data_IF_807074543370
#
_entry.id   IF_807074543370
#
_cell.length_a   1.000
_cell.length_b   1.000
_cell.length_c   1.000
_cell.angle_alpha   90.00
_cell.angle_beta   90.00
_cell.angle_gamma   90.00
#
_symmetry.space_group_name_H-M   'P 1'
#
loop_
_entity.id
_entity.type
_entity.pdbx_description
1 polymer ?
#
# COMPACT_ATOMS: atom_id res chain seq x y z
N UNK A 1 -73.10 -33.91 34.87
CA UNK A 1 -72.06 -32.89 35.63
C UNK A 1 -70.88 -33.23 34.86
N UNK A 2 -70.21 -32.63 33.85
CA UNK A 2 -69.69 -31.32 33.50
C UNK A 2 -68.31 -31.51 34.58
N UNK A 3 -66.98 -31.97 33.91
CA UNK A 3 -66.31 -31.15 33.63
C UNK A 3 -64.97 -31.75 32.77
N UNK A 4 -64.51 -31.30 31.36
CA UNK A 4 -62.96 -31.23 31.51
C UNK A 4 -61.66 -31.17 31.62
N UNK A 5 -60.90 -31.42 31.44
CA UNK A 5 -59.64 -30.98 31.51
C UNK A 5 -58.74 -31.53 30.35
N UNK A 6 -58.30 -30.95 29.24
CA UNK A 6 -57.60 -31.22 28.12
C UNK A 6 -55.93 -30.54 29.06
N UNK A 7 -55.04 -31.65 29.39
CA UNK A 7 -53.56 -30.71 29.69
C UNK A 7 -53.49 -30.54 28.37
N UNK A 8 -53.25 -29.11 27.82
CA UNK A 8 -52.23 -28.66 26.75
C UNK A 8 -50.57 -28.74 27.41
N UNK A 9 -49.73 -28.78 27.37
CA UNK A 9 -48.53 -29.19 27.36
C UNK A 9 -48.12 -27.38 26.74
N UNK A 10 -48.36 -26.42 26.76
CA UNK A 10 -47.61 -25.24 26.22
C UNK A 10 -46.24 -25.32 26.22
N UNK A 11 -45.15 -26.11 25.79
CA UNK A 11 -44.15 -25.63 25.35
C UNK A 11 -43.65 -24.42 25.10
N UNK A 12 -43.50 -23.28 25.99
CA UNK A 12 -42.86 -22.24 25.67
C UNK A 12 -41.48 -22.10 25.58
N UNK A 13 -41.32 -22.61 23.71
CA UNK A 13 -40.28 -22.01 23.55
C UNK A 13 -39.43 -20.77 24.08
N UNK A 14 -38.73 -20.23 24.58
CA UNK A 14 -38.08 -19.29 24.59
C UNK A 14 -36.55 -18.77 23.92
N UNK A 15 -37.06 -18.70 22.80
CA UNK A 15 -36.18 -18.11 22.00
C UNK A 15 -35.24 -16.65 22.58
N UNK A 16 -33.96 -17.10 23.45
CA UNK A 16 -32.96 -16.54 23.79
C UNK A 16 -32.70 -15.65 22.53
N UNK A 17 -33.34 -14.55 22.37
CA UNK A 17 -32.67 -13.64 21.63
C UNK A 17 -30.92 -13.19 22.07
N UNK A 18 -30.08 -13.91 22.04
CA UNK A 18 -28.65 -13.42 22.48
C UNK A 18 -28.66 -12.64 21.67
N UNK A 19 -27.81 -11.54 22.21
CA UNK A 19 -27.92 -10.06 21.20
C UNK A 19 -26.71 -10.16 20.56
N UNK A 20 -26.24 -10.86 19.26
CA UNK A 20 -25.10 -10.77 18.69
C UNK A 20 -24.48 -9.76 19.42
N UNK A 21 -23.07 -10.21 19.91
CA UNK A 21 -21.95 -9.46 20.54
C UNK A 21 -21.84 -8.64 19.15
N UNK A 22 -22.04 -7.36 19.07
CA UNK A 22 -21.84 -6.59 18.37
C UNK A 22 -20.38 -6.31 18.81
N UNK A 23 -19.67 -6.92 17.59
CA UNK A 23 -17.73 -6.93 17.12
C UNK A 23 -17.61 -5.95 16.94
N UNK A 24 -16.64 -5.31 17.85
CA UNK A 24 -16.60 -4.02 17.05
C UNK A 24 -15.28 -4.00 16.16
N UNK A 25 -15.90 -3.29 15.09
CA UNK A 25 -14.99 -3.27 13.76
C UNK A 25 -13.44 -2.47 13.75
N UNK A 26 -12.66 -2.38 13.17
CA UNK A 26 -11.75 -1.58 13.00
C UNK A 26 -11.64 -0.94 11.99
N UNK A 27 -10.69 0.62 11.94
CA UNK A 27 -10.16 1.25 10.68
C UNK A 27 -9.41 1.55 10.65
N UNK A 28 -8.42 1.34 10.50
CA UNK A 28 -7.00 1.98 10.20
C UNK A 28 -6.38 2.79 8.83
N UNK A 29 -6.01 3.83 8.78
CA UNK A 29 -6.01 4.59 7.61
C UNK A 29 -4.50 4.93 7.93
N UNK A 30 -3.72 5.19 6.59
CA UNK A 30 -1.95 5.45 6.61
C UNK A 30 -2.03 6.44 5.29
N UNK A 31 -0.86 7.40 5.98
CA UNK A 31 -0.41 8.58 5.05
C UNK A 31 0.37 7.91 4.14
N UNK A 32 0.54 7.31 2.92
CA UNK A 32 1.80 6.75 2.46
C UNK A 32 2.69 8.07 1.84
N UNK A 33 3.94 8.42 1.69
CA UNK A 33 4.71 9.35 1.18
C UNK A 33 5.82 9.07 0.54
N UNK A 34 6.45 9.74 -0.58
CA UNK A 34 7.47 9.42 -1.59
C UNK A 34 7.32 7.91 -2.32
N UNK A 35 6.10 7.06 -2.02
CA UNK A 35 6.24 6.41 -3.13
C UNK A 35 5.55 6.60 -4.58
N UNK A 36 5.63 8.31 -4.54
CA UNK A 36 5.35 8.63 -6.35
C UNK A 36 5.11 10.37 -5.80
N UNK A 37 4.42 10.49 -7.12
CA UNK A 37 4.64 12.42 -7.14
C UNK A 37 3.33 12.62 -6.27
N UNK A 38 2.33 11.91 -5.96
CA UNK A 38 1.66 12.29 -5.12
C UNK A 38 1.29 11.49 -3.79
N UNK A 39 1.21 12.11 -2.94
CA UNK A 39 0.57 11.42 -1.77
C UNK A 39 -0.61 10.41 -1.80
N UNK A 40 -0.57 9.35 -1.34
CA UNK A 40 -1.86 8.19 -1.36
C UNK A 40 -2.20 7.82 -0.17
N UNK A 41 -3.25 7.35 0.30
CA UNK A 41 -3.89 6.90 1.34
C UNK A 41 -4.25 5.37 1.28
N UNK A 42 -3.84 4.33 2.13
CA UNK A 42 -3.82 3.62 2.70
C UNK A 42 -5.30 3.16 3.41
N UNK A 43 -6.35 2.64 3.54
CA UNK A 43 -7.19 1.90 4.23
C UNK A 43 -7.20 0.56 4.33
N UNK A 44 -6.78 0.59 5.82
CA UNK A 44 -7.69 -1.20 5.88
C UNK A 44 -8.54 -1.65 7.08
N UNK A 45 -9.57 -1.96 6.40
CA UNK A 45 -11.23 -1.95 7.54
C UNK A 45 -11.13 -3.52 7.83
N UNK A 46 -11.47 -3.99 8.83
CA UNK A 46 -11.64 -5.29 9.51
C UNK A 46 -12.78 -5.16 10.17
N UNK A 47 -13.78 -6.04 9.68
CA UNK A 47 -15.22 -6.88 10.15
C UNK A 47 -14.75 -8.12 10.74
N UNK A 48 -14.86 -8.57 12.02
CA UNK A 48 -15.09 -9.91 11.94
C UNK A 48 -14.00 -10.61 11.32
N UNK A 49 -14.00 -11.87 10.87
CA UNK A 49 -12.92 -12.53 10.01
C UNK A 49 -12.18 -11.60 8.55
N UNK A 50 -13.43 -10.92 8.42
CA UNK A 50 -13.03 -10.49 7.14
C UNK A 50 -11.59 -8.98 7.15
N UNK A 51 -11.02 -8.95 6.36
CA UNK A 51 -9.97 -8.04 6.17
C UNK A 51 -10.19 -7.19 4.32
N UNK A 52 -10.19 -5.73 4.17
CA UNK A 52 -10.14 -4.96 3.58
C UNK A 52 -9.49 -4.02 2.95
N UNK A 53 -8.28 -4.27 2.28
CA UNK A 53 -7.64 -3.34 2.16
C UNK A 53 -7.48 -2.78 0.85
N UNK A 54 -7.01 -0.88 0.89
CA UNK A 54 -7.46 -0.20 -0.66
C UNK A 54 -6.43 0.84 -0.15
N UNK A 55 -5.81 1.10 -1.23
CA UNK A 55 -5.50 2.51 -1.81
C UNK A 55 -6.17 3.53 -2.70
N UNK A 56 -6.17 4.74 -2.53
CA UNK A 56 -6.50 5.44 -2.56
C UNK A 56 -6.78 6.12 -3.77
N UNK A 57 -5.75 5.57 -4.49
CA UNK A 57 -5.40 5.83 -5.95
C UNK A 57 -5.68 4.37 -7.05
N UNK A 58 -4.94 3.65 -6.97
CA UNK A 58 -5.38 2.12 -7.69
C UNK A 58 -6.63 1.94 -8.00
N UNK A 59 -7.67 2.12 -7.57
CA UNK A 59 -9.20 1.83 -7.85
C UNK A 59 -9.22 0.13 -7.64
N UNK A 60 -7.86 -0.54 -6.63
CA UNK A 60 -7.38 -1.64 -6.59
C UNK A 60 -8.21 -2.34 -5.22
N UNK A 61 -8.92 -2.94 -4.63
CA UNK A 61 -8.74 -3.24 -2.89
C UNK A 61 -8.63 -4.91 -3.16
N UNK A 62 -8.34 -5.05 -2.11
CA UNK A 62 -8.07 -6.53 -1.42
C UNK A 62 -9.57 -6.82 -0.28
N UNK A 63 -9.87 -8.31 -0.92
CA UNK A 63 -11.03 -8.22 -0.01
C UNK A 63 -10.54 -9.74 0.81
N UNK A 64 -9.70 -9.62 1.70
CA UNK A 64 -9.72 -11.61 2.48
C UNK A 64 -10.52 -11.76 3.33
N UNK A 65 -11.00 -13.13 2.81
CA UNK A 65 -12.45 -13.45 4.08
C UNK A 65 -11.49 -14.82 5.19
N UNK A 66 -11.50 -14.98 5.98
CA UNK A 66 -10.50 -15.70 6.74
C UNK A 66 -11.23 -17.20 7.37
N UNK A 67 -12.66 -17.11 6.94
CA UNK A 67 -13.45 -18.18 6.79
C UNK A 67 -13.18 -18.85 5.59
N UNK A 68 -13.47 -18.75 4.39
CA UNK A 68 -13.40 -19.32 3.83
C UNK A 68 -11.62 -19.53 2.63
N UNK A 69 -10.57 -18.65 3.72
CA UNK A 69 -9.07 -18.40 3.28
C UNK A 69 -8.92 -18.01 1.86
N UNK A 70 -9.70 -17.30 1.62
CA UNK A 70 -9.59 -16.64 0.11
C UNK A 70 -8.96 -14.96 -0.12
N UNK A 71 -8.35 -14.57 -0.32
CA UNK A 71 -8.04 -13.62 -1.03
C UNK A 71 -8.75 -12.91 -2.26
N UNK A 72 -9.64 -11.88 -2.44
CA UNK A 72 -9.91 -11.20 -3.87
C UNK A 72 -9.13 -10.23 -3.98
N UNK A 73 -8.67 -10.15 -5.17
CA UNK A 73 -8.47 -8.94 -5.83
C UNK A 73 -9.58 -8.61 -6.27
N UNK A 74 -9.98 -7.34 -6.49
CA UNK A 74 -10.90 -6.26 -6.65
C UNK A 74 -10.86 -5.21 -7.78
N UNK A 75 -10.96 -4.96 -8.43
CA UNK A 75 -10.59 -3.85 -9.75
C UNK A 75 -12.17 -3.35 -9.88
N UNK A 76 -12.32 -2.24 -9.24
CA UNK A 76 -13.47 -1.17 -9.49
C UNK A 76 -13.66 -0.51 -10.72
N UNK A 77 -12.36 -0.15 -11.27
CA UNK A 77 -12.62 0.59 -12.79
C UNK A 77 -13.06 -0.81 -14.16
N UNK A 78 -12.58 -2.21 -13.73
CA UNK A 78 -12.95 -3.66 -15.10
C UNK A 78 -13.65 -3.91 -14.49
N UNK A 79 -14.45 -3.87 -13.30
CA UNK A 79 -15.65 -4.43 -12.87
C UNK A 79 -14.93 -6.27 -12.32
N UNK A 80 -13.95 -6.05 -12.33
CA UNK A 80 -13.73 -7.86 -12.40
C UNK A 80 -12.88 -7.60 -11.17
N UNK A 81 -12.50 -9.11 -10.71
CA UNK A 81 -11.96 -9.60 -9.22
C UNK A 81 -11.09 -10.91 -9.34
N UNK A 82 -10.39 -11.30 -8.63
CA UNK A 82 -9.31 -12.45 -8.97
C UNK A 82 -9.45 -13.18 -7.77
N UNK A 83 -10.12 -14.53 -7.75
CA UNK A 83 -10.30 -14.97 -6.45
C UNK A 83 -8.51 -15.50 -6.24
N UNK A 84 -8.17 -15.83 -5.52
CA UNK A 84 -6.80 -16.10 -4.84
C UNK A 84 -7.18 -16.93 -3.59
N UNK A 85 -7.28 -18.34 -3.79
CA UNK A 85 -6.82 -19.52 -2.57
C UNK A 85 -5.72 -20.12 -2.81
N UNK A 86 -5.57 -21.07 -1.92
CA UNK A 86 -4.23 -21.97 -2.17
C UNK A 86 -4.70 -23.34 -3.14
N UNK A 87 -5.85 -23.86 -3.75
CA UNK A 87 -6.15 -24.19 -4.50
C UNK A 87 -6.10 -23.33 -6.01
N UNK A 88 -6.47 -22.73 -6.33
CA UNK A 88 -6.97 -21.68 -7.45
C UNK A 88 -5.11 -21.26 -7.81
N UNK A 89 -4.51 -20.75 -6.58
CA UNK A 89 -3.11 -20.58 -6.92
C UNK A 89 -2.13 -21.73 -7.52
N UNK A 90 -1.96 -22.84 -6.51
CA UNK A 90 -1.74 -24.29 -7.06
C UNK A 90 -1.47 -24.55 -8.83
N UNK A 91 -3.21 -24.27 -8.80
CA UNK A 91 -3.52 -24.17 -10.55
C UNK A 91 -2.60 -22.95 -11.26
N UNK A 92 -2.67 -22.03 -11.06
CA UNK A 92 -1.76 -21.07 -11.63
C UNK A 92 -0.82 -21.49 -11.97
N UNK A 93 0.03 -21.80 -10.57
CA UNK A 93 1.41 -21.75 -10.35
C UNK A 93 1.92 -23.14 -11.22
N UNK A 94 1.20 -24.89 -11.49
CA UNK A 94 1.51 -25.62 -12.34
C UNK A 94 1.16 -25.08 -13.73
N UNK A 95 0.25 -24.47 -14.27
CA UNK A 95 0.31 -23.46 -15.68
C UNK A 95 1.21 -23.01 -16.04
N UNK A 96 1.69 -22.09 -15.05
CA UNK A 96 2.95 -21.08 -15.10
C UNK A 96 4.48 -21.68 -15.08
N UNK A 97 4.67 -22.71 -14.54
CA UNK A 97 5.62 -23.57 -14.77
C UNK A 97 5.60 -24.32 -15.87
N UNK A 98 4.90 -25.11 -16.57
CA UNK A 98 4.54 -25.64 -17.87
C UNK A 98 4.84 -24.45 -18.86
N UNK A 99 4.18 -23.50 -19.01
CA UNK A 99 4.29 -22.35 -19.59
C UNK A 99 5.75 -22.44 -19.76
N UNK A 100 6.38 -21.79 -18.43
CA UNK A 100 7.75 -21.29 -18.52
C UNK A 100 8.80 -22.51 -19.00
N UNK A 101 8.46 -23.19 -19.18
CA UNK A 101 8.82 -24.67 -19.75
C UNK A 101 9.11 -24.71 -21.17
N UNK A 102 8.01 -24.32 -21.35
CA UNK A 102 7.75 -24.09 -22.63
C UNK A 102 8.31 -23.07 -23.51
N UNK A 103 8.51 -21.72 -23.29
CA UNK A 103 9.36 -21.17 -23.50
C UNK A 103 10.41 -20.73 -23.15
N UNK A 104 11.14 -21.60 -21.89
CA UNK A 104 12.43 -22.05 -21.89
C UNK A 104 13.06 -23.12 -23.28
N UNK A 105 12.03 -23.77 -23.92
CA UNK A 105 12.77 -25.14 -25.04
C UNK A 105 12.88 -24.20 -26.23
N UNK A 106 11.66 -23.16 -26.51
CA UNK A 106 11.42 -22.32 -27.61
C UNK A 106 12.57 -21.31 -27.67
N UNK A 107 13.16 -20.33 -26.42
CA UNK A 107 14.34 -19.92 -26.11
C UNK A 107 15.36 -20.70 -26.46
N UNK A 108 15.77 -21.42 -25.84
CA UNK A 108 16.62 -22.66 -26.60
C UNK A 108 16.93 -22.85 -27.83
N UNK A 109 15.84 -22.95 -28.52
CA UNK A 109 15.51 -23.26 -30.30
C UNK A 109 16.27 -22.48 -30.73
N UNK A 110 15.93 -20.62 -30.31
CA UNK A 110 16.44 -19.46 -31.10
C UNK A 110 17.64 -19.21 -30.87
N UNK A 111 18.03 -20.04 -29.54
CA UNK A 111 19.74 -19.37 -29.37
C UNK A 111 20.70 -20.12 -30.46
N UNK A 112 20.27 -21.53 -30.37
CA UNK A 112 20.77 -22.58 -31.39
C UNK A 112 20.51 -21.64 -32.60
N UNK A 113 19.92 -20.99 -33.27
CA UNK A 113 20.15 -20.38 -34.25
C UNK A 113 20.73 -19.37 -34.65
N UNK A 114 21.36 -18.98 -33.47
CA UNK A 114 22.26 -17.51 -33.34
C UNK A 114 23.79 -17.65 -33.81
N UNK A 115 24.40 -16.51 -34.34
CA UNK A 115 25.75 -16.50 -34.79
C UNK A 115 26.45 -17.12 -33.31
N UNK A 116 27.90 -17.36 -33.64
CA UNK A 116 28.17 -18.34 -32.32
C UNK A 116 28.54 -17.58 -31.35
N UNK A 117 28.83 -16.42 -31.46
CA UNK A 117 29.35 -15.03 -30.70
C UNK A 117 28.64 -14.87 -29.81
N UNK A 118 26.83 -14.86 -30.53
CA UNK A 118 26.17 -14.30 -29.76
C UNK A 118 25.28 -15.08 -29.08
N UNK A 119 25.15 -16.78 -29.44
CA UNK A 119 25.30 -17.70 -28.47
C UNK A 119 25.72 -17.69 -27.48
N UNK A 120 27.15 -18.42 -27.34
CA UNK A 120 27.77 -17.72 -26.23
C UNK A 120 27.91 -17.09 -24.89
N UNK A 121 27.12 -15.28 -25.55
CA UNK A 121 26.71 -14.45 -24.37
C UNK A 121 25.28 -14.93 -23.82
N UNK A 122 24.74 -15.43 -25.02
CA UNK A 122 23.20 -16.21 -24.48
C UNK A 122 23.56 -16.77 -23.72
N UNK A 123 24.30 -17.80 -23.54
CA UNK A 123 24.57 -19.04 -22.65
C UNK A 123 25.07 -18.83 -21.43
N UNK A 124 26.11 -17.50 -21.43
CA UNK A 124 26.81 -17.24 -20.47
C UNK A 124 25.29 -16.40 -19.24
N UNK A 125 24.42 -15.32 -19.81
CA UNK A 125 23.69 -14.45 -19.40
C UNK A 125 22.70 -15.87 -18.75
N UNK A 126 22.58 -16.58 -19.34
CA UNK A 126 21.32 -17.86 -18.93
C UNK A 126 21.67 -18.18 -17.89
N UNK A 127 23.19 -18.83 -17.97
CA UNK A 127 23.96 -19.74 -16.79
C UNK A 127 24.18 -18.26 -15.42
N UNK A 128 24.37 -17.16 -15.53
CA UNK A 128 24.26 -15.87 -14.70
C UNK A 128 22.66 -15.94 -13.88
N UNK A 129 21.64 -15.86 -14.62
CA UNK A 129 20.15 -15.72 -14.47
C UNK A 129 19.42 -17.10 -13.36
N UNK A 130 20.27 -18.20 -13.82
CA UNK A 130 20.45 -19.38 -13.15
C UNK A 130 20.84 -19.29 -12.26
N UNK A 131 22.24 -19.45 -11.84
CA UNK A 131 22.98 -18.75 -10.68
C UNK A 131 22.39 -17.79 -9.98
N UNK A 132 22.05 -16.83 -10.34
CA UNK A 132 20.93 -16.00 -9.47
C UNK A 132 19.67 -16.26 -8.35
N UNK A 133 18.88 -17.09 -9.18
CA UNK A 133 17.30 -17.72 -9.17
C UNK A 133 18.15 -19.06 -7.86
N UNK A 134 18.95 -19.45 -7.95
CA UNK A 134 19.82 -20.69 -6.58
C UNK A 134 20.47 -19.38 -5.65
N UNK A 135 20.30 -18.42 -5.46
CA UNK A 135 21.01 -17.33 -4.44
C UNK A 135 20.16 -17.86 -3.30
N UNK A 136 20.57 -18.16 -2.03
CA UNK A 136 19.57 -17.56 -1.12
C UNK A 136 18.73 -16.83 -1.18
N UNK A 137 17.52 -17.00 -0.07
CA UNK A 137 16.77 -15.69 0.01
C UNK A 137 17.01 -14.68 0.84
N UNK A 138 17.40 -13.37 0.65
CA UNK A 138 18.06 -12.51 1.73
C UNK A 138 17.33 -12.70 2.74
N UNK A 139 18.24 -12.75 3.99
CA UNK A 139 18.10 -13.15 5.60
C UNK A 139 17.17 -11.80 5.56
N UNK A 140 16.25 -11.99 6.35
CA UNK A 140 15.26 -10.85 6.82
C UNK A 140 15.96 -11.01 8.46
N UNK A 141 16.11 -9.65 8.89
CA UNK A 141 16.41 -9.51 10.41
C UNK A 141 15.88 -8.32 11.17
N UNK A 142 14.93 -8.63 11.78
CA UNK A 142 14.25 -7.73 12.74
C UNK A 142 14.82 -7.52 14.18
N UNK A 143 15.26 -6.17 14.05
CA UNK A 143 16.39 -6.03 15.52
C UNK A 143 15.19 -4.77 16.56
N UNK A 144 14.21 -5.35 18.12
CA UNK A 144 13.69 -4.24 18.09
C UNK A 144 14.89 -3.17 19.06
N UNK A 145 14.56 -2.01 18.85
CA UNK A 145 15.30 -0.95 19.69
C UNK A 145 14.55 -0.54 21.09
N UNK A 146 15.53 0.85 21.43
CA UNK A 146 14.98 1.21 22.49
C UNK A 146 14.62 2.57 22.13
N UNK A 147 14.73 3.04 20.66
CA UNK A 147 13.71 4.08 20.61
C UNK A 147 12.23 3.73 20.47
N UNK A 148 11.53 5.17 21.07
CA UNK A 148 10.10 4.93 21.09
C UNK A 148 9.59 6.13 20.44
N UNK A 149 8.24 5.93 19.67
CA UNK A 149 7.59 7.56 19.30
C UNK A 149 6.54 7.40 19.66
N UNK A 150 5.89 8.49 19.20
CA UNK A 150 4.50 8.64 19.08
C UNK A 150 3.77 8.58 17.77
N UNK A 151 2.87 8.06 17.51
CA UNK A 151 2.20 8.36 16.45
C UNK A 151 0.72 8.16 16.56
N UNK A 152 -0.44 9.38 16.61
CA UNK A 152 -1.56 9.34 16.03
C UNK A 152 -2.22 9.26 17.85
N UNK A 153 -0.73 10.23 18.76
CA UNK A 153 -1.25 10.15 20.00
C UNK A 153 -1.07 7.93 20.85
N UNK A 154 -0.43 7.48 20.01
CA UNK A 154 0.10 6.34 20.45
C UNK A 154 1.60 6.03 20.23
N UNK A 155 2.08 5.27 21.30
CA UNK A 155 3.16 5.15 21.68
C UNK A 155 3.42 3.95 20.88
N UNK A 156 4.89 3.83 20.35
CA UNK A 156 4.90 2.69 19.53
C UNK A 156 6.51 2.70 19.59
N UNK A 157 7.19 1.19 19.42
CA UNK A 157 9.02 1.15 19.53
C UNK A 157 9.45 0.72 18.45
N UNK A 158 10.53 1.64 17.80
CA UNK A 158 11.04 1.65 16.73
C UNK A 158 11.71 -0.07 16.69
N UNK A 159 11.49 -0.91 15.76
CA UNK A 159 12.45 -1.88 15.43
C UNK A 159 13.18 -2.22 14.04
N UNK A 160 14.48 -1.90 13.89
CA UNK A 160 14.93 -1.78 12.38
C UNK A 160 14.87 -3.62 11.66
N UNK A 161 14.64 -3.40 10.52
CA UNK A 161 14.73 -4.38 9.63
C UNK A 161 16.05 -4.16 8.90
N UNK A 162 16.64 -5.19 8.73
CA UNK A 162 17.98 -5.83 7.84
C UNK A 162 17.58 -7.12 7.13
N UNK A 163 17.88 -6.64 5.23
CA UNK A 163 18.28 -7.61 4.06
C UNK A 163 20.08 -7.78 4.39
N UNK A 164 20.40 -9.38 4.68
CA UNK A 164 21.80 -9.02 4.61
C UNK A 164 22.13 -8.43 5.39
N UNK A 165 22.20 -8.35 7.02
CA UNK A 165 23.08 -7.48 7.82
C UNK A 165 22.68 -5.66 7.40
N UNK A 166 22.12 -5.29 6.10
CA UNK A 166 21.82 -3.81 5.77
C UNK A 166 20.67 -3.70 6.06
N UNK A 167 20.43 -2.63 7.17
CA UNK A 167 19.41 -1.55 7.44
C UNK A 167 18.75 -1.50 6.40
N UNK A 168 17.10 -1.75 5.91
CA UNK A 168 16.06 -1.46 5.08
C UNK A 168 15.13 -0.66 5.68
N UNK A 169 14.36 -0.88 6.73
CA UNK A 169 13.10 -0.12 6.95
C UNK A 169 13.43 -0.19 8.06
N UNK A 170 12.83 1.27 8.86
CA UNK A 170 12.30 1.29 10.42
C UNK A 170 10.66 1.09 10.64
N UNK A 171 10.66 0.30 11.52
CA UNK A 171 9.22 -0.01 11.68
C UNK A 171 8.77 0.18 13.44
N UNK A 172 7.74 1.12 13.31
CA UNK A 172 7.19 1.50 14.50
C UNK A 172 5.70 0.24 15.54
N UNK A 173 6.31 -0.31 16.11
CA UNK A 173 5.08 -1.73 16.63
C UNK A 173 4.39 -0.72 17.94
N UNK A 174 3.12 -0.43 17.53
CA UNK A 174 2.64 -0.22 18.69
C UNK A 174 1.66 -1.60 20.21
N UNK A 175 1.18 -1.35 20.94
CA UNK A 175 0.93 -2.08 21.63
C UNK A 175 -1.03 -2.76 21.07
N UNK A 176 -1.62 -3.35 21.15
CA UNK A 176 -3.09 -3.48 20.16
C UNK A 176 -4.03 -3.13 20.97
N UNK A 177 -4.11 -2.24 21.98
CA UNK A 177 -4.92 -1.98 22.74
C UNK A 177 -5.84 -0.88 22.36
N UNK A 178 -4.98 -0.35 21.44
CA UNK A 178 -6.09 0.30 20.27
C UNK A 178 -6.70 -0.17 19.23
N UNK A 179 -6.71 -1.69 19.14
CA UNK A 179 -7.37 -2.00 18.18
C UNK A 179 -8.34 -3.60 18.75
N UNK A 180 -9.40 -3.74 18.49
CA UNK A 180 -10.07 -5.17 18.78
C UNK A 180 -9.08 -6.38 18.82
N UNK A 181 -9.17 -7.52 19.72
CA UNK A 181 -8.10 -8.22 19.59
C UNK A 181 -8.53 -9.73 18.77
N UNK A 182 -9.70 -9.38 18.60
CA UNK A 182 -10.31 -10.65 17.35
C UNK A 182 -9.78 -10.21 15.90
N UNK A 183 -10.30 -8.74 15.73
CA UNK A 183 -9.94 -8.40 14.82
C UNK A 183 -8.42 -7.72 14.36
N UNK A 184 -7.97 -7.73 15.18
CA UNK A 184 -5.95 -7.64 15.39
C UNK A 184 -5.67 -9.56 14.63
N UNK A 185 -6.28 -10.18 15.68
CA UNK A 185 -6.28 -11.67 14.99
C UNK A 185 -6.79 -11.95 13.48
N UNK A 186 -7.50 -11.09 13.06
CA UNK A 186 -8.02 -11.63 11.29
C UNK A 186 -7.27 -10.79 11.08
N UNK A 187 -6.68 -9.36 11.16
CA UNK A 187 -5.46 -8.65 10.22
C UNK A 187 -4.70 -9.80 10.30
N UNK A 188 -3.72 -10.08 11.28
CA UNK A 188 -2.16 -11.32 11.07
C UNK A 188 -3.31 -12.51 10.29
N UNK A 189 -4.05 -13.00 10.49
CA UNK A 189 -4.14 -14.21 9.60
C UNK A 189 -4.44 -13.63 7.78
N UNK A 190 -4.73 -12.36 7.85
CA UNK A 190 -4.78 -11.91 6.71
C UNK A 190 -2.94 -11.98 6.05
N UNK A 191 -2.33 -10.87 7.06
CA UNK A 191 -0.48 -11.63 6.34
C UNK A 191 0.12 -12.98 6.57
N UNK A 192 -0.77 -13.58 7.31
CA UNK A 192 -0.06 -15.01 7.16
C UNK A 192 -0.19 -15.57 5.92
N UNK A 193 -1.48 -15.41 5.66
CA UNK A 193 -2.58 -15.90 4.12
C UNK A 193 -1.06 -15.59 3.42
N UNK A 194 -1.02 -14.34 2.76
CA UNK A 194 -0.27 -13.30 2.50
C UNK A 194 1.34 -14.30 2.22
N UNK A 195 1.62 -14.01 3.14
CA UNK A 195 2.97 -15.15 3.45
C UNK A 195 3.19 -16.52 3.04
N UNK A 196 1.97 -17.25 3.28
CA UNK A 196 1.65 -18.50 2.77
C UNK A 196 1.80 -18.28 1.02
N UNK A 197 1.00 -17.51 0.11
CA UNK A 197 0.94 -17.51 -0.96
C UNK A 197 2.09 -17.13 -1.73
N UNK A 198 3.38 -16.13 -0.72
CA UNK A 198 4.13 -15.82 -0.95
C UNK A 198 5.19 -17.08 -1.29
N UNK A 199 5.65 -17.40 0.01
CA UNK A 199 6.35 -19.15 -0.08
C UNK A 199 6.16 -20.19 -1.40
N UNK A 200 4.62 -20.63 -1.55
CA UNK A 200 4.29 -21.33 -2.36
C UNK A 200 4.59 -20.95 -4.12
N UNK A 201 4.74 -19.65 -4.21
CA UNK A 201 5.09 -18.82 -5.23
C UNK A 201 6.36 -18.64 -5.46
N UNK A 202 7.42 -18.67 -4.33
CA UNK A 202 8.80 -18.60 -4.27
C UNK A 202 9.28 -20.05 -5.08
N UNK A 203 8.60 -21.39 -4.34
CA UNK A 203 8.48 -22.85 -4.70
C UNK A 203 8.04 -23.37 -5.58
N UNK A 204 7.21 -22.31 -6.41
CA UNK A 204 7.11 -22.89 -7.53
C UNK A 204 7.90 -22.41 -8.78
N UNK A 205 8.56 -20.98 -8.32
CA UNK A 205 9.86 -20.30 -8.92
C UNK A 205 10.96 -20.78 -8.69
N UNK A 206 11.15 -22.13 -8.22
CA UNK A 206 12.76 -22.77 -6.85
C UNK A 206 13.14 -21.40 -6.45
N UNK A 207 12.72 -20.49 -6.32
CA UNK A 207 13.45 -18.95 -5.64
C UNK A 207 13.36 -19.51 -4.16
N UNK A 208 14.21 -19.38 -3.19
CA UNK A 208 14.26 -19.41 -1.65
C UNK A 208 13.16 -18.43 -1.36
N UNK A 209 11.97 -19.02 -0.68
CA UNK A 209 11.25 -18.10 0.43
C UNK A 209 11.64 -17.44 1.18
N UNK A 210 11.38 -16.26 1.58
CA UNK A 210 11.67 -15.03 2.34
C UNK A 210 11.56 -15.84 3.84
N UNK A 211 12.45 -15.54 4.52
CA UNK A 211 13.27 -16.53 5.88
C UNK A 211 11.76 -15.42 7.25
N UNK A 212 11.62 -14.53 6.59
CA UNK A 212 10.66 -14.05 7.56
C UNK A 212 9.35 -13.59 6.85
N UNK A 213 8.25 -13.27 6.96
CA UNK A 213 6.94 -12.38 6.51
C UNK A 213 6.59 -10.89 6.71
N UNK A 214 5.42 -10.65 5.80
CA UNK A 214 4.83 -9.51 6.54
C UNK A 214 4.25 -9.99 8.13
N UNK A 215 4.02 -10.65 8.16
CA UNK A 215 3.33 -11.14 9.50
C UNK A 215 3.64 -10.97 10.59
N UNK A 216 5.37 -11.18 10.87
CA UNK A 216 5.84 -11.27 11.67
C UNK A 216 5.62 -9.73 12.72
N UNK A 217 5.78 -9.07 11.90
CA UNK A 217 5.52 -7.49 12.15
C UNK A 217 4.46 -7.30 12.81
N UNK A 218 3.02 -7.96 12.36
CA UNK A 218 1.87 -7.90 13.00
C UNK A 218 1.25 -8.51 14.19
N UNK A 219 2.30 -9.64 13.96
CA UNK A 219 1.90 -10.74 15.29
C UNK A 219 2.83 -9.89 16.24
N UNK A 220 3.26 -8.77 16.27
CA UNK A 220 3.97 -8.21 17.52
C UNK A 220 3.16 -7.06 18.34
N UNK A 221 2.12 -6.34 16.81
CA UNK A 221 1.38 -5.33 17.45
C UNK A 221 0.73 -4.92 16.80
N UNK A 222 0.28 -3.42 16.76
CA UNK A 222 0.29 -2.32 15.85
C UNK A 222 1.09 -1.74 14.62
N UNK A 223 1.02 -1.98 13.88
CA UNK A 223 2.37 -1.39 13.25
C UNK A 223 1.62 0.39 12.95
N UNK A 224 2.00 1.48 13.64
CA UNK A 224 2.26 2.77 13.84
C UNK A 224 2.64 2.78 12.14
N UNK A 225 3.65 3.24 11.81
CA UNK A 225 4.88 3.51 10.90
C UNK A 225 5.73 2.07 10.32
N UNK A 226 5.72 2.51 8.54
CA UNK A 226 7.19 1.76 7.94
C UNK A 226 7.65 2.83 6.91
N UNK A 227 8.85 2.57 7.36
CA UNK A 227 9.76 4.05 6.73
C UNK A 227 11.06 2.89 6.18
N UNK A 228 11.10 3.40 4.80
CA UNK A 228 12.52 2.87 3.98
C UNK A 228 13.44 3.52 4.45
N UNK A 229 14.87 3.13 4.60
CA UNK A 229 15.81 4.03 5.37
C UNK A 229 17.40 4.06 4.30
N UNK A 230 18.27 4.81 4.11
CA UNK A 230 18.06 5.98 5.48
C UNK A 230 17.51 7.06 5.03
N UNK A 231 16.88 7.00 3.86
CA UNK A 231 15.82 8.21 3.69
C UNK A 231 14.66 7.71 2.24
N UNK A 232 13.38 7.35 2.45
CA UNK A 232 12.38 6.64 1.44
C UNK A 232 10.78 6.57 1.79
N UNK A 233 10.41 6.26 1.23
CA UNK A 233 9.22 6.00 1.18
C UNK A 233 8.93 5.89 2.45
N UNK A 234 7.69 6.44 3.30
CA UNK A 234 6.83 5.90 4.98
C UNK A 234 5.40 5.96 4.55
N UNK A 235 5.06 5.12 5.18
CA UNK A 235 3.71 5.03 5.61
C UNK A 235 3.34 4.73 7.26
N UNK A 236 2.53 6.15 7.63
CA UNK A 236 2.18 6.19 8.53
C UNK A 236 0.85 6.04 9.03
N UNK A 237 0.38 5.42 9.89
CA UNK A 237 -1.02 5.62 10.57
C UNK A 237 -1.58 6.83 10.98
N UNK A 238 -2.73 7.68 10.65
CA UNK A 238 -3.11 8.45 10.20
C UNK A 238 -4.43 8.77 11.42
N UNK A 239 -5.22 8.20 11.19
CA UNK A 239 -6.65 7.51 12.13
C UNK A 239 -6.85 5.99 12.22
N UNK A 240 -7.36 5.89 13.69
CA UNK A 240 -7.57 4.49 14.30
C UNK A 240 -9.08 4.64 14.49
N UNK A 241 -10.02 4.04 14.25
CA UNK A 241 -11.38 4.16 14.67
C UNK A 241 -11.89 2.92 14.89
N UNK A 242 -13.22 2.78 15.61
CA UNK A 242 -14.04 1.71 16.14
C UNK A 242 -15.56 1.62 15.87
N UNK A 243 -15.49 2.27 14.79
CA UNK A 243 -17.16 2.80 14.42
C UNK A 243 -17.69 1.83 13.83
N UNK A 244 -18.76 1.33 13.59
CA UNK A 244 -19.28 -0.12 13.19
C UNK A 244 -19.34 0.26 11.55
N UNK A 245 -18.48 -0.40 10.63
CA UNK A 245 -18.48 -0.71 9.38
C UNK A 245 -19.37 -1.06 8.55
N UNK A 246 -19.58 -0.69 7.07
CA UNK A 246 -20.77 -1.22 6.70
C UNK A 246 -20.53 -2.48 5.86
N UNK A 247 -21.59 -3.74 6.34
CA UNK A 247 -21.47 -5.20 5.63
C UNK A 247 -21.42 -5.26 4.11
N UNK A 248 -21.77 -4.34 3.64
CA UNK A 248 -22.00 -4.53 1.94
C UNK A 248 -20.54 -4.06 1.28
N UNK A 249 -19.37 -3.62 2.09
CA UNK A 249 -18.08 -3.27 1.77
C UNK A 249 -17.20 -4.59 1.87
N UNK A 250 -17.31 -5.30 2.24
CA UNK A 250 -16.88 -7.04 2.91
C UNK A 250 -17.39 -7.93 1.77
N UNK A 251 -18.63 -7.59 0.86
CA UNK A 251 -18.98 -8.47 -0.42
C UNK A 251 -18.40 -7.96 -1.51
N UNK A 252 -18.15 -9.07 -2.47
CA UNK A 252 -17.97 -8.36 -4.46
C UNK A 252 -19.49 -8.01 -4.62
N UNK A 253 -19.01 -6.81 -5.40
CA UNK A 253 -20.66 -6.70 -5.68
C UNK A 253 -21.16 -7.88 -6.86
N UNK A 254 -22.29 -7.83 -7.14
CA UNK A 254 -23.09 -8.83 -7.68
C UNK A 254 -22.50 -8.74 -9.48
N UNK A 255 -22.57 -7.12 -9.56
CA UNK A 255 -21.91 -6.73 -11.22
C UNK A 255 -20.73 -6.49 -11.50
N UNK A 256 -20.12 -7.56 -11.04
CA UNK A 256 -18.09 -7.58 -10.82
C UNK A 256 -18.08 -9.47 -11.23
N UNK A 257 -17.24 -9.14 -12.53
CA UNK A 257 -17.49 -10.17 -13.14
C UNK A 257 -15.74 -11.12 -12.98
N UNK A 258 -15.56 -12.74 -12.62
CA UNK A 258 -14.83 -13.28 -12.09
C UNK A 258 -13.41 -13.19 -13.34
N UNK A 259 -12.52 -12.85 -13.19
CA UNK A 259 -11.19 -12.70 -13.46
C UNK A 259 -10.63 -14.06 -13.76
N UNK A 260 -10.49 -14.75 -14.75
CA UNK A 260 -9.38 -16.06 -15.19
C UNK A 260 -8.35 -15.42 -15.48
N UNK A 261 -6.72 -15.55 -15.27
CA UNK A 261 -5.85 -15.13 -15.82
C UNK A 261 -5.18 -15.90 -16.88
N UNK A 262 -5.32 -17.13 -16.38
CA UNK A 262 -5.03 -18.15 -17.47
C UNK A 262 -5.94 -17.89 -18.54
N UNK A 263 -7.01 -18.32 -18.67
CA UNK A 263 -8.03 -17.88 -19.86
C UNK A 263 -7.31 -16.67 -20.42
N UNK A 264 -7.37 -15.52 -19.69
CA UNK A 264 -6.91 -14.14 -20.47
C UNK A 264 -5.79 -14.34 -21.12
N UNK A 265 -4.40 -15.00 -20.44
CA UNK A 265 -3.32 -15.20 -21.11
C UNK A 265 -3.30 -16.40 -22.12
N UNK A 266 -3.79 -17.32 -22.25
CA UNK A 266 -4.05 -18.32 -23.54
C UNK A 266 -4.83 -17.41 -24.82
N UNK A 267 -5.87 -16.52 -24.29
CA UNK A 267 -6.38 -15.65 -25.45
C UNK A 267 -5.65 -14.56 -25.60
N UNK A 268 -4.37 -13.87 -25.02
CA UNK A 268 -3.28 -12.75 -25.67
C UNK A 268 -2.37 -13.79 -26.16
N UNK A 269 -2.11 -14.75 -26.30
CA UNK A 269 -1.15 -15.85 -26.79
C UNK A 269 -1.39 -15.82 -27.95
N UNK A 270 -2.68 -16.56 -28.48
CA UNK A 270 -3.76 -16.91 -29.62
C UNK A 270 -3.59 -15.58 -30.46
N UNK A 271 -3.97 -14.17 -29.66
CA UNK A 271 -4.34 -13.00 -30.99
C UNK A 271 -2.38 -13.00 -30.92
N UNK A 272 -1.79 -12.71 -30.14
CA UNK A 272 0.10 -12.74 -31.18
C UNK A 272 0.31 -14.02 -32.21
N UNK A 273 -0.15 -15.09 -31.97
CA UNK A 273 0.06 -16.02 -32.93
C UNK A 273 -1.02 -15.49 -34.17
N UNK A 274 -1.74 -14.62 -34.13
CA UNK A 274 -2.33 -14.20 -35.57
C UNK A 274 -2.47 -13.13 -36.56
N UNK A 275 -1.45 -12.27 -35.25
CA UNK A 275 -0.72 -11.03 -35.93
C UNK A 275 0.05 -11.98 -37.05
N UNK A 276 -0.08 -10.84 -38.23
CA UNK A 276 1.28 -11.17 -38.80
C UNK A 276 2.75 -10.43 -38.73
N UNK A 277 3.67 -11.41 -38.93
CA UNK A 277 4.58 -11.18 -38.91
C UNK A 277 5.31 -9.49 -39.06
N UNK A 278 5.78 -8.77 -38.19
CA UNK A 278 6.12 -7.05 -38.89
C UNK A 278 7.15 -7.39 -39.86
N UNK A 279 6.48 -7.52 -40.99
CA UNK A 279 7.07 -6.81 -42.39
C UNK A 279 8.76 -6.40 -42.24
N UNK A 280 9.78 -7.07 -42.56
CA UNK A 280 11.21 -6.75 -42.78
C UNK A 280 11.21 -5.35 -43.44
N UNK A 281 11.31 -4.14 -42.30
CA UNK A 281 11.85 -3.02 -42.83
C UNK A 281 12.71 -2.90 -43.68
N UNK A 282 12.50 -2.78 -45.14
CA UNK A 282 13.94 -2.87 -46.01
C UNK A 282 14.68 -1.95 -45.24
N UNK A 283 16.24 -2.18 -45.25
CA UNK A 283 17.49 -1.31 -45.14
C UNK A 283 17.41 -0.48 -45.57
N UNK A 284 17.57 0.63 -44.79
CA UNK A 284 17.66 2.30 -44.92
C UNK A 284 18.82 1.88 -46.02
N UNK A 285 18.34 2.75 -47.62
CA UNK A 285 19.69 3.34 -48.54
C UNK A 285 20.93 3.77 -47.37
N UNK A 286 22.00 4.26 -47.98
CA UNK A 286 23.06 4.84 -47.28
C UNK A 286 22.93 6.23 -48.01
N UNK A 287 23.15 7.07 -46.53
CA UNK A 287 22.53 8.17 -46.64
C UNK A 287 23.80 9.03 -47.63
N UNK A 288 23.73 9.79 -48.74
CA UNK A 288 24.75 10.05 -49.23
C UNK A 288 25.89 11.44 -48.57
N UNK A 289 27.18 11.26 -48.57
CA UNK A 289 27.93 12.40 -47.44
C UNK A 289 27.65 13.12 -47.49
N UNK A 290 27.78 13.88 -46.25
CA UNK A 290 27.70 15.07 -46.04
C UNK A 290 28.53 16.19 -46.89
N UNK A 291 27.90 17.25 -47.48
CA UNK A 291 29.04 18.05 -48.11
C UNK A 291 29.64 19.14 -47.32
N UNK A 292 30.74 19.48 -47.37
CA UNK A 292 31.73 19.94 -46.70
C UNK A 292 30.97 21.41 -46.11
N UNK A 293 30.91 21.62 -45.29
CA UNK A 293 30.29 22.69 -44.94
C UNK A 293 31.78 24.08 -44.84
N UNK A 294 30.80 25.13 -45.56
CA UNK A 294 31.82 26.49 -45.88
C UNK A 294 32.96 26.77 -44.24
N UNK A 295 33.87 27.51 -44.31
CA UNK A 295 34.88 27.94 -43.24
C UNK A 295 33.79 29.03 -42.59
N UNK A 296 33.61 29.27 -41.33
CA UNK A 296 32.97 30.31 -40.76
C UNK A 296 33.91 31.66 -41.09
N UNK A 297 33.09 32.76 -41.05
CA UNK A 297 33.69 34.10 -41.47
C UNK A 297 33.74 34.61 -40.50
N UNK A 298 35.13 35.47 -40.46
CA UNK A 298 35.72 35.93 -38.66
C UNK A 298 34.59 36.82 -38.29
N UNK A 299 34.45 36.74 -37.00
CA UNK A 299 33.68 37.31 -35.78
C UNK A 299 34.37 39.41 -35.75
N UNK A 300 33.32 39.93 -36.15
CA UNK A 300 33.28 41.54 -35.98
C UNK A 300 34.38 41.47 -34.51
N UNK A 301 34.94 42.58 -34.44
CA UNK A 301 35.68 43.27 -33.24
C UNK A 301 34.73 43.95 -32.15
N UNK A 302 34.84 43.43 -30.85
CA UNK A 302 33.51 43.84 -29.87
C UNK A 302 34.05 45.80 -29.64
N UNK A 303 32.74 45.78 -29.78
CA UNK A 303 32.35 47.59 -29.46
C UNK A 303 32.91 48.01 -28.19
N UNK A 304 33.66 49.08 -27.96
CA UNK A 304 33.85 49.64 -26.13
C UNK A 304 32.55 50.02 -25.79
N UNK A 305 32.92 49.07 -24.04
CA UNK A 305 31.88 49.50 -23.41
C UNK A 305 31.36 50.88 -22.94
N UNK A 306 29.81 51.82 -22.29
CA UNK A 306 30.21 53.12 -22.15
C UNK A 306 30.45 53.08 -20.72
N UNK A 307 30.68 54.04 -20.19
CA UNK A 307 31.26 54.36 -18.79
C UNK A 307 30.04 54.35 -18.07
N UNK A 308 30.24 53.73 -16.94
CA UNK A 308 29.10 53.98 -15.77
C UNK A 308 28.37 55.12 -15.27
N UNK A 309 27.04 55.12 -15.40
CA UNK A 309 26.83 56.11 -14.55
C UNK A 309 26.52 56.01 -13.32
N UNK A 310 26.76 57.55 -13.18
CA UNK A 310 26.47 57.93 -11.36
C UNK A 310 25.40 57.21 -10.77
N UNK A 311 25.36 56.83 -9.43
CA UNK A 311 24.13 56.37 -8.62
C UNK A 311 23.37 57.53 -8.19
N UNK A 312 22.17 57.22 -7.92
CA UNK A 312 21.69 57.99 -7.51
C UNK A 312 22.19 58.21 -5.56
N UNK A 313 21.82 59.15 -5.24
CA UNK A 313 21.54 59.82 -3.58
C UNK A 313 20.47 58.62 -2.62
N UNK A 314 20.58 58.09 -1.77
CA UNK A 314 19.89 57.53 -1.27
C UNK A 314 18.94 58.33 -0.40
N UNK A 315 17.36 57.61 -0.64
CA UNK A 315 16.30 58.41 -0.44
C UNK A 315 16.02 58.48 1.24
N UNK A 316 15.69 59.33 2.03
CA UNK A 316 15.48 59.45 3.27
C UNK A 316 13.75 58.65 3.51
N UNK A 317 14.65 57.92 4.88
CA UNK A 317 13.58 56.49 5.15
C UNK A 317 12.37 57.78 6.23
N UNK A 318 11.25 57.29 5.82
CA UNK A 318 10.06 58.21 6.50
C UNK A 318 10.36 57.93 7.95
N UNK A 319 9.49 58.77 8.98
CA UNK A 319 9.90 59.03 10.12
C UNK A 319 8.59 57.49 10.81
N UNK A 320 9.14 57.08 11.64
CA UNK A 320 7.86 56.33 12.74
C UNK A 320 6.28 56.96 12.66
N UNK A 321 5.62 56.06 12.60
CA UNK A 321 3.98 56.41 12.85
C UNK A 321 3.98 56.41 14.33
N UNK A 322 3.33 57.24 14.89
CA UNK A 322 3.44 56.81 16.86
C UNK A 322 2.72 55.83 16.99
N UNK A 323 2.57 54.95 17.50
CA UNK A 323 1.92 53.95 18.49
C UNK A 323 0.53 54.39 19.05
N UNK A 324 -0.61 53.57 19.01
CA UNK A 324 -2.11 54.10 19.40
C UNK A 324 -1.97 54.16 20.58
N UNK A 325 -2.49 55.02 21.84
CA UNK A 325 -2.37 55.35 23.04
C UNK A 325 -3.78 53.96 23.56
N UNK A 326 -3.17 53.35 24.72
CA UNK A 326 -4.09 52.56 25.31
C UNK A 326 -5.29 52.69 25.39
N UNK A 327 -6.35 51.91 25.10
CA UNK A 327 -7.94 51.59 25.24
C UNK A 327 -8.34 51.91 26.96
N UNK A 328 -8.80 52.60 27.19
CA UNK A 328 -8.95 53.31 28.86
C UNK A 328 -9.82 51.45 29.36
N UNK A 329 -9.12 50.92 30.35
CA UNK A 329 -10.46 49.61 31.26
C UNK A 329 -11.31 50.65 31.34
N UNK A 330 -12.39 49.33 31.57
CA UNK A 330 -13.82 49.62 32.07
C UNK A 330 -13.65 49.73 33.16
N UNK A 331 -14.95 50.78 33.61
CA UNK A 331 -14.54 51.12 35.31
C UNK A 331 -15.79 49.87 35.99
N UNK A 332 -15.57 49.78 37.32
CA UNK A 332 -15.76 48.56 37.98
C UNK A 332 -17.54 48.85 38.35
N UNK A 333 -17.68 47.56 37.61
CA UNK A 333 -19.74 47.27 38.14
C UNK A 333 -19.90 47.82 39.67
N UNK A 334 -20.95 48.44 39.91
CA UNK A 334 -21.33 48.68 41.32
C UNK A 334 -21.48 47.39 41.81
N UNK A 335 -21.35 47.18 42.94
CA UNK A 335 -21.58 45.54 43.72
C UNK A 335 -23.32 46.20 44.31
N UNK A 336 -24.21 45.29 43.94
CA UNK A 336 -25.76 45.48 44.90
C UNK A 336 -25.40 45.70 46.30
N UNK A 337 -26.21 46.85 46.63
CA UNK A 337 -26.79 47.17 47.87
C UNK A 337 -27.45 46.06 48.77
N UNK A 338 -26.66 45.48 50.12
CA UNK A 338 -27.12 44.21 50.93
C UNK A 338 -29.09 44.43 50.94
N UNK A 339 -29.34 43.16 50.89
CA UNK A 339 -31.03 43.37 51.00
C UNK A 339 -31.19 43.43 52.64
N UNK A 340 -32.27 44.31 52.86
CA UNK A 340 -32.36 44.51 53.88
C UNK A 340 -33.29 42.92 55.08
N UNK A 341 -32.93 42.91 55.88
CA UNK A 341 -33.18 41.82 56.49
C UNK A 341 -34.85 42.08 57.53
N UNK A 342 -35.31 41.42 57.32
CA UNK A 342 -36.99 41.35 57.96
C UNK A 342 -36.68 41.49 59.37
N UNK A 343 -37.53 42.69 59.47
CA UNK A 343 -37.90 42.62 61.09
C UNK A 343 -38.66 41.66 62.19
N UNK A 344 -38.22 41.22 63.32
CA UNK A 344 -39.13 40.15 63.52
C UNK A 344 -40.62 40.37 64.49
N UNK A 345 -41.70 39.56 63.75
CA UNK A 345 -42.79 40.08 64.50
C UNK A 345 -43.04 40.18 65.71
N UNK A 346 -43.40 40.68 66.47
CA UNK A 346 -44.25 40.76 67.85
C UNK A 346 -45.49 42.43 67.70
#
# INVERSE_FOLDING_TARGET
MHLNSTVLRISLALVLSIPALSQADTKLVYNDTGFGPQARTTTIQVQGHKVRMEDSTSGIYTLYDGDTKTLNTVNTKTKQYLVTNAENLKARLEKAVAMHKQFKEEMQKQIAQLPEADRKAAEERLAKIEEARKAPAPAVKMTKTERKEKVQNIECVVSNIALNDKGVRDVCIADISNVNADDHQALVAMYEFMDMLSAESAKAQEMAAPSDGAASLHKQGLVAFIQNVPEGPRSELSSISKDALKAEDFTIPADYALFDPLKAAEEAAKAQAAAPAPAATPAPAAAPAPAAAPAPAAAPAPAAAPAPAAAPAPAVAPAPAAAPAPAAAPAPAATPAPAATPAPAM
#
